data_IF_161442594906
#
_entry.id   IF_161442594906
#
_cell.length_a   1.000
_cell.length_b   1.000
_cell.length_c   1.000
_cell.angle_alpha   90.00
_cell.angle_beta   90.00
_cell.angle_gamma   90.00
#
_symmetry.space_group_name_H-M   'P 1'
#
loop_
_entity.id
_entity.type
_entity.pdbx_description
1 polymer ?
#
# COMPACT_ATOMS: atom_id res chain seq x y z
N UNK A 1 -10.09 -11.71 -20.95
CA UNK A 1 -9.49 -11.95 -22.10
C UNK A 1 -8.03 -12.93 -21.65
N UNK A 2 -7.96 -14.48 -21.66
CA UNK A 2 -6.52 -14.94 -21.26
C UNK A 2 -5.32 -14.12 -21.68
N UNK A 3 -4.43 -13.65 -21.03
CA UNK A 3 -3.06 -12.69 -21.30
C UNK A 3 -2.26 -13.92 -21.46
N UNK A 4 -2.44 -15.15 -20.90
CA UNK A 4 -0.77 -16.10 -21.18
C UNK A 4 -1.06 -16.84 -22.37
N UNK A 5 -1.53 -16.81 -23.33
CA UNK A 5 -1.50 -17.30 -24.88
C UNK A 5 -0.28 -16.12 -25.80
N UNK A 6 -0.28 -15.18 -25.23
CA UNK A 6 0.77 -14.26 -26.29
C UNK A 6 2.59 -14.32 -25.83
N UNK A 7 3.01 -15.75 -26.40
CA UNK A 7 4.52 -16.43 -26.29
C UNK A 7 5.18 -15.08 -27.98
N UNK A 8 6.16 -14.56 -27.78
CA UNK A 8 6.14 -13.72 -29.03
C UNK A 8 7.91 -14.60 -29.17
N UNK A 9 7.98 -14.62 -30.43
CA UNK A 9 9.42 -15.58 -30.58
C UNK A 9 10.52 -14.41 -31.24
N UNK A 10 10.23 -13.21 -31.99
CA UNK A 10 10.48 -12.63 -32.76
C UNK A 10 10.18 -10.61 -31.92
N UNK A 11 10.89 -9.84 -32.44
CA UNK A 11 11.06 -8.35 -32.21
C UNK A 11 9.73 -7.79 -33.11
N UNK A 12 9.84 -8.30 -34.14
CA UNK A 12 8.65 -8.11 -35.33
C UNK A 12 7.57 -8.40 -34.93
N UNK A 13 7.39 -10.06 -34.46
CA UNK A 13 6.06 -10.15 -34.11
C UNK A 13 5.58 -9.52 -32.97
N UNK A 14 6.23 -8.88 -31.76
CA UNK A 14 5.76 -8.02 -30.77
C UNK A 14 6.07 -6.76 -31.23
N UNK A 15 6.01 -6.30 -32.23
CA UNK A 15 5.88 -4.68 -32.44
C UNK A 15 4.83 -4.49 -33.46
N UNK A 16 4.54 -5.55 -34.16
CA UNK A 16 3.39 -5.80 -35.53
C UNK A 16 1.96 -5.82 -34.80
N UNK A 17 2.27 -6.71 -33.41
CA UNK A 17 1.11 -7.10 -32.38
C UNK A 17 0.52 -5.54 -31.95
N UNK A 18 1.75 -4.63 -30.83
CA UNK A 18 1.17 -3.46 -30.35
C UNK A 18 0.47 -2.26 -31.38
N UNK A 19 1.08 -2.17 -32.89
CA UNK A 19 1.06 -1.42 -33.82
C UNK A 19 -0.57 -1.81 -34.16
N UNK A 20 -1.15 -3.25 -33.93
CA UNK A 20 -2.32 -3.57 -33.99
C UNK A 20 -3.07 -2.79 -33.30
N UNK A 21 -2.59 -3.11 -32.07
CA UNK A 21 -3.45 -3.04 -30.68
C UNK A 21 -3.45 -1.31 -30.76
N UNK A 22 -2.35 -0.45 -30.97
CA UNK A 22 -2.54 0.64 -31.21
C UNK A 22 -3.46 1.80 -31.91
N UNK A 23 -3.63 0.46 -33.37
CA UNK A 23 -3.85 1.31 -34.67
C UNK A 23 -5.59 1.73 -34.16
N UNK A 24 -6.29 0.93 -33.29
CA UNK A 24 -7.81 1.44 -32.99
C UNK A 24 -7.92 2.16 -31.57
N UNK A 25 -6.17 2.50 -31.13
CA UNK A 25 -6.60 3.85 -29.67
C UNK A 25 -7.84 3.44 -29.14
N UNK A 26 -8.01 2.27 -28.82
CA UNK A 26 -9.05 2.10 -26.90
C UNK A 26 -8.51 2.05 -26.15
N UNK A 27 -8.71 2.22 -24.81
CA UNK A 27 -8.46 1.84 -23.89
C UNK A 27 -8.23 0.56 -23.47
N UNK A 28 -9.20 -0.40 -23.97
CA UNK A 28 -8.73 -2.12 -24.13
C UNK A 28 -7.45 -2.21 -24.64
N UNK A 29 -7.35 -2.07 -25.51
CA UNK A 29 -5.59 -2.10 -26.09
C UNK A 29 -4.21 -1.76 -25.79
N UNK A 30 -4.52 -0.18 -25.09
CA UNK A 30 -3.95 0.58 -24.04
C UNK A 30 -3.65 -0.72 -22.73
N UNK A 31 -4.66 -1.02 -22.58
CA UNK A 31 -4.42 -2.42 -21.42
C UNK A 31 -3.79 -3.60 -21.83
N UNK A 32 -3.86 -4.16 -23.01
CA UNK A 32 -3.11 -5.15 -23.59
C UNK A 32 -1.58 -4.54 -23.90
N UNK A 33 -1.62 -3.85 -23.62
CA UNK A 33 -0.11 -3.08 -24.51
C UNK A 33 0.85 -2.77 -23.07
N UNK A 34 -0.21 -2.37 -22.02
CA UNK A 34 0.31 -2.70 -20.78
C UNK A 34 1.00 -3.51 -20.01
N UNK A 35 0.40 -4.66 -20.20
CA UNK A 35 0.77 -6.12 -20.31
C UNK A 35 1.71 -6.35 -20.34
N UNK A 36 1.96 -6.32 -21.54
CA UNK A 36 3.21 -6.26 -22.55
C UNK A 36 4.70 -5.57 -22.21
N UNK A 37 3.94 -4.17 -21.57
CA UNK A 37 4.61 -3.50 -21.58
C UNK A 37 5.52 -3.53 -19.63
N UNK A 38 5.53 -4.35 -19.23
CA UNK A 38 5.57 -5.11 -18.08
C UNK A 38 6.84 -5.58 -17.97
N UNK A 39 8.17 -5.43 -16.51
CA UNK A 39 8.92 -5.90 -16.97
C UNK A 39 9.45 -7.68 -16.48
N UNK A 40 8.44 -7.84 -16.04
CA UNK A 40 7.65 -9.48 -15.85
C UNK A 40 8.07 -10.93 -16.43
N UNK A 41 7.85 -10.27 -17.75
CA UNK A 41 8.14 -11.64 -18.92
C UNK A 41 9.56 -11.26 -19.49
N UNK A 42 10.11 -13.16 -19.29
CA UNK A 42 11.06 -12.79 -20.14
C UNK A 42 10.58 -13.22 -21.44
N UNK A 43 10.91 -12.17 -22.28
CA UNK A 43 10.46 -12.52 -24.45
C UNK A 43 11.40 -13.38 -24.34
N UNK A 44 11.55 -14.61 -25.63
CA UNK A 44 12.70 -15.53 -26.10
C UNK A 44 13.51 -14.84 -26.67
N UNK A 45 13.11 -13.49 -27.65
CA UNK A 45 14.20 -13.25 -27.88
C UNK A 45 15.09 -11.94 -27.54
N UNK A 46 14.80 -11.79 -25.92
CA UNK A 46 15.67 -11.02 -25.07
C UNK A 46 17.28 -11.65 -24.73
N UNK A 47 17.19 -13.01 -25.54
CA UNK A 47 18.46 -13.62 -24.99
C UNK A 47 19.63 -13.38 -25.93
N UNK A 48 19.52 -12.99 -27.03
CA UNK A 48 20.05 -12.86 -28.55
C UNK A 48 20.44 -11.71 -28.73
N UNK A 49 20.13 -10.11 -28.20
CA UNK A 49 20.17 -9.24 -28.70
C UNK A 49 20.97 -8.21 -27.71
N UNK A 50 22.17 -7.38 -28.46
CA UNK A 50 23.05 -6.52 -27.90
C UNK A 50 21.94 -4.85 -27.43
N UNK A 51 22.46 -5.03 -26.87
CA UNK A 51 21.79 -3.19 -26.05
C UNK A 51 21.90 -2.46 -27.21
N UNK A 52 23.17 -1.90 -28.36
CA UNK A 52 23.75 -1.37 -29.13
C UNK A 52 22.96 -1.36 -30.16
N UNK A 53 22.41 -2.36 -30.49
CA UNK A 53 21.97 -3.00 -31.82
C UNK A 53 20.65 -2.55 -32.20
N UNK A 54 20.02 -2.38 -30.60
CA UNK A 54 18.45 -2.37 -30.72
C UNK A 54 17.57 -0.72 -31.36
N UNK A 55 18.60 0.25 -31.54
CA UNK A 55 18.10 1.38 -32.09
C UNK A 55 17.16 1.21 -33.44
N UNK A 56 16.50 2.08 -34.03
CA UNK A 56 15.66 1.87 -34.77
C UNK A 56 14.73 0.97 -35.32
N UNK A 57 14.55 -0.11 -34.47
CA UNK A 57 13.81 -1.42 -34.84
C UNK A 57 12.36 -0.79 -34.71
N UNK A 58 11.80 -0.21 -34.21
CA UNK A 58 10.72 0.08 -33.81
C UNK A 58 9.97 1.04 -34.89
N UNK A 59 10.94 1.78 -35.73
CA UNK A 59 10.72 2.96 -36.76
C UNK A 59 9.85 2.48 -37.87
N UNK A 60 10.41 1.30 -38.30
CA UNK A 60 9.48 0.36 -39.51
C UNK A 60 8.09 0.42 -38.63
N UNK A 61 7.18 0.42 -37.37
CA UNK A 61 6.12 -0.25 -37.08
C UNK A 61 5.51 1.24 -36.24
N UNK A 62 6.07 2.17 -35.84
CA UNK A 62 5.57 3.57 -35.28
C UNK A 62 5.92 4.44 -35.62
N UNK A 63 4.87 5.68 -35.92
CA UNK A 63 5.44 7.11 -36.00
C UNK A 63 6.09 7.53 -34.91
N UNK A 64 6.89 8.30 -35.04
CA UNK A 64 7.69 9.61 -34.11
C UNK A 64 6.23 10.03 -33.07
N UNK A 65 6.08 10.11 -31.68
CA UNK A 65 7.19 9.75 -30.68
C UNK A 65 7.29 8.21 -30.42
N UNK A 66 6.73 7.82 -30.41
CA UNK A 66 6.34 6.12 -30.62
C UNK A 66 7.16 5.09 -30.36
N UNK A 67 8.09 5.40 -31.61
CA UNK A 67 9.17 4.89 -32.40
C UNK A 67 10.13 4.72 -31.24
N UNK A 68 10.84 5.73 -30.61
CA UNK A 68 11.66 6.11 -29.88
C UNK A 68 11.12 4.93 -28.17
N UNK A 69 9.90 5.94 -27.77
CA UNK A 69 9.69 5.48 -26.61
C UNK A 69 9.44 3.33 -27.14
N UNK A 70 9.29 3.08 -27.84
CA UNK A 70 9.46 1.46 -28.11
C UNK A 70 10.84 1.34 -28.07
N UNK A 71 11.88 1.53 -28.38
CA UNK A 71 13.00 1.54 -28.90
C UNK A 71 13.46 1.33 -27.14
N UNK A 72 13.19 2.89 -26.14
CA UNK A 72 13.63 2.75 -25.69
C UNK A 72 13.31 1.78 -24.62
N UNK A 73 12.08 1.28 -24.25
CA UNK A 73 11.49 0.56 -23.61
C UNK A 73 11.92 -0.91 -23.73
N UNK A 74 12.56 -1.21 -24.94
CA UNK A 74 13.18 -2.78 -25.35
C UNK A 74 14.59 -2.52 -24.62
N UNK A 75 15.36 -1.57 -24.82
CA UNK A 75 16.35 -1.56 -24.28
C UNK A 75 16.45 -1.72 -22.72
N UNK A 76 15.39 -0.79 -21.95
CA UNK A 76 15.15 -1.27 -20.69
C UNK A 76 15.11 -2.40 -20.43
N UNK A 77 13.94 -3.33 -20.85
CA UNK A 77 13.96 -4.72 -20.97
C UNK A 77 15.04 -5.68 -20.36
N UNK A 78 16.07 -5.52 -21.80
CA UNK A 78 16.60 -5.96 -22.36
C UNK A 78 18.26 -5.80 -21.08
N UNK A 79 18.39 -4.54 -20.71
CA UNK A 79 19.33 -4.64 -19.56
C UNK A 79 18.56 -4.45 -18.43
N UNK A 80 17.66 -4.84 -17.88
CA UNK A 80 16.65 -5.05 -16.89
C UNK A 80 16.98 -6.71 -16.61
N UNK A 81 17.34 -7.64 -17.36
CA UNK A 81 16.89 -9.50 -17.65
C UNK A 81 18.66 -9.35 -17.78
N UNK A 82 19.20 -8.51 -18.51
CA UNK A 82 21.03 -8.57 -18.12
C UNK A 82 21.48 -7.98 -16.83
N UNK A 83 20.77 -7.85 -15.98
CA UNK A 83 20.49 -7.29 -14.29
C UNK A 83 21.70 -6.27 -14.39
N UNK A 84 21.62 -5.23 -15.60
CA UNK A 84 22.30 -3.83 -15.17
C UNK A 84 20.92 -2.74 -15.11
N UNK A 85 20.41 -2.64 -13.53
CA UNK A 85 19.24 -1.85 -13.33
C UNK A 85 19.52 -0.28 -12.75
N UNK A 86 21.18 0.15 -13.12
CA UNK A 86 21.74 1.35 -12.88
C UNK A 86 21.30 2.21 -14.48
N UNK A 87 21.86 1.20 -15.36
CA UNK A 87 21.47 1.50 -16.77
C UNK A 87 19.65 1.86 -17.17
N UNK A 88 19.47 0.58 -17.20
CA UNK A 88 18.02 0.71 -17.06
C UNK A 88 17.13 1.78 -16.28
N UNK A 89 17.71 1.87 -14.87
CA UNK A 89 16.78 3.29 -14.55
C UNK A 89 16.43 4.24 -15.37
N UNK A 90 18.42 5.02 -15.89
CA UNK A 90 17.95 6.07 -16.61
C UNK A 90 17.43 6.09 -17.89
N UNK A 91 17.73 5.18 -18.50
CA UNK A 91 16.66 4.95 -19.52
C UNK A 91 15.48 4.83 -19.54
N UNK A 92 14.81 4.02 -17.87
CA UNK A 92 13.72 4.51 -18.10
C UNK A 92 13.15 5.83 -17.56
N UNK A 93 13.95 6.41 -16.98
CA UNK A 93 13.19 7.90 -16.56
C UNK A 93 13.44 8.39 -17.76
N UNK A 94 14.20 8.22 -19.09
CA UNK A 94 14.08 9.21 -20.41
C UNK A 94 13.02 9.17 -20.82
N UNK A 95 12.63 7.78 -20.94
CA UNK A 95 11.22 7.55 -21.29
C UNK A 95 10.27 7.93 -20.83
N UNK A 96 10.07 7.83 -19.61
CA UNK A 96 9.11 8.72 -19.04
C UNK A 96 8.84 9.68 -19.09
N UNK A 97 9.98 10.56 -19.42
CA UNK A 97 10.04 11.96 -19.17
C UNK A 97 9.74 12.58 -20.96
N UNK A 98 10.41 11.84 -21.79
CA UNK A 98 9.91 11.67 -23.23
C UNK A 98 8.48 11.34 -23.16
N UNK A 99 7.89 10.56 -23.07
CA UNK A 99 6.38 10.49 -23.08
C UNK A 99 5.85 11.21 -22.28
N UNK A 100 6.21 12.05 -21.08
CA UNK A 100 5.36 13.22 -20.56
C UNK A 100 5.17 14.19 -21.49
N UNK A 101 6.73 14.84 -21.93
CA UNK A 101 6.36 16.23 -23.19
C UNK A 101 5.48 15.86 -23.97
N UNK A 102 6.36 14.38 -24.74
CA UNK A 102 5.98 14.56 -26.48
C UNK A 102 3.99 13.68 -26.25
N UNK A 103 4.00 13.22 -25.56
CA UNK A 103 2.47 12.41 -25.66
C UNK A 103 1.68 13.31 -24.42
N UNK A 104 2.03 13.42 -23.46
CA UNK A 104 0.66 13.84 -22.33
C UNK A 104 0.47 15.16 -22.89
N UNK A 105 1.78 15.84 -22.75
CA UNK A 105 1.16 17.31 -23.00
C UNK A 105 0.64 17.75 -24.36
N UNK A 106 1.31 16.89 -25.69
CA UNK A 106 1.05 17.35 -27.14
C UNK A 106 -0.82 15.92 -27.11
N UNK A 107 -0.96 15.52 -26.61
CA UNK A 107 -2.14 14.58 -26.93
C UNK A 107 -3.23 15.42 -25.46
N UNK A 108 -3.88 16.34 -25.76
CA UNK A 108 -4.61 16.70 -24.54
C UNK A 108 -6.13 16.37 -24.56
N UNK A 109 -6.58 15.81 -26.07
CA UNK A 109 -8.14 15.59 -25.89
C UNK A 109 -8.47 13.87 -25.86
N UNK A 110 -7.04 13.07 -25.24
CA UNK A 110 -7.20 11.75 -25.47
C UNK A 110 -6.42 11.09 -24.50
N UNK A 111 -7.11 10.04 -24.08
CA UNK A 111 -6.93 9.33 -22.91
C UNK A 111 -5.96 7.54 -23.22
N UNK A 112 -6.55 7.56 -24.21
CA UNK A 112 -6.08 5.81 -24.38
C UNK A 112 -4.61 5.62 -24.02
N UNK A 113 -3.66 6.02 -24.21
CA UNK A 113 -2.49 5.76 -23.28
C UNK A 113 -2.28 6.08 -22.27
N UNK A 114 -3.21 6.22 -21.47
CA UNK A 114 -2.78 6.51 -19.77
C UNK A 114 -2.46 5.27 -19.44
N UNK A 115 -2.68 4.20 -19.48
CA UNK A 115 -2.49 2.56 -19.43
C UNK A 115 -1.05 2.24 -19.55
N UNK A 116 -0.44 2.85 -20.47
CA UNK A 116 1.32 2.84 -20.79
C UNK A 116 1.82 3.67 -20.05
N UNK A 117 1.11 4.86 -19.99
CA UNK A 117 2.12 5.39 -18.47
C UNK A 117 1.99 5.30 -17.38
N UNK A 118 0.79 4.99 -16.78
CA UNK A 118 0.89 4.00 -15.60
C UNK A 118 1.94 2.82 -15.41
N UNK A 119 2.38 1.95 -16.50
CA UNK A 119 2.93 0.67 -16.50
C UNK A 119 4.33 1.65 -16.74
N UNK A 120 4.70 2.43 -17.72
CA UNK A 120 6.28 3.30 -17.37
C UNK A 120 6.13 3.54 -16.27
N UNK A 121 6.06 4.47 -15.35
CA UNK A 121 5.70 4.73 -14.16
C UNK A 121 5.74 3.71 -13.20
N UNK A 122 5.29 3.02 -12.97
CA UNK A 122 5.58 1.56 -12.35
C UNK A 122 6.63 0.91 -12.47
N UNK A 123 7.01 0.76 -13.83
CA UNK A 123 9.11 0.40 -14.28
C UNK A 123 9.61 1.13 -13.23
N UNK A 124 9.37 2.54 -14.03
CA UNK A 124 10.53 3.59 -13.49
C UNK A 124 10.56 3.25 -11.55
N UNK A 125 9.57 3.31 -11.15
CA UNK A 125 9.76 3.01 -9.13
C UNK A 125 10.16 1.47 -9.07
N UNK A 126 9.97 0.41 -9.77
CA UNK A 126 10.88 -0.73 -9.63
C UNK A 126 12.12 -0.26 -9.97
N UNK A 127 12.48 -0.45 -10.89
CA UNK A 127 13.98 -0.03 -11.20
C UNK A 127 14.72 0.93 -9.94
N UNK A 128 14.65 1.99 -9.64
CA UNK A 128 14.63 3.10 -8.59
C UNK A 128 15.16 2.01 -7.25
N UNK A 129 13.64 1.18 -7.05
CA UNK A 129 14.51 0.62 -5.76
C UNK A 129 15.55 -0.29 -6.57
N UNK A 130 15.71 -1.25 -7.55
CA UNK A 130 16.77 -1.77 -7.64
C UNK A 130 17.96 -1.39 -7.33
N UNK A 131 17.91 -0.14 -8.22
CA UNK A 131 19.28 0.90 -8.12
C UNK A 131 19.41 1.15 -6.96
N UNK A 132 18.52 1.82 -6.12
CA UNK A 132 18.98 1.88 -4.80
C UNK A 132 19.74 1.05 -3.73
N UNK A 133 18.89 -0.26 -4.11
CA UNK A 133 19.42 -1.26 -3.04
C UNK A 133 20.75 -1.95 -3.47
N UNK A 134 20.97 -1.61 -5.01
CA UNK A 134 22.11 -2.24 -5.71
C UNK A 134 23.42 -1.16 -4.96
N UNK A 135 23.34 0.40 -5.38
CA UNK A 135 23.94 1.23 -4.74
C UNK A 135 24.52 0.93 -3.00
N UNK A 136 23.45 0.68 -2.21
CA UNK A 136 23.65 0.17 -0.73
C UNK A 136 24.30 -0.37 -0.53
N UNK A 137 24.39 -1.96 -0.69
CA UNK A 137 24.89 -3.14 -0.90
C UNK A 137 26.65 -2.70 -2.07
N UNK A 138 26.70 -1.65 -2.37
CA UNK A 138 28.05 -1.26 -2.33
C UNK A 138 28.99 -0.62 -1.65
N UNK A 139 28.19 0.50 -1.18
CA UNK A 139 28.28 1.57 -0.10
C UNK A 139 28.90 0.66 1.37
N UNK A 140 28.09 -0.43 1.53
CA UNK A 140 28.56 -1.31 2.86
C UNK A 140 29.68 -2.11 2.54
N UNK A 141 30.71 -2.11 1.51
CA UNK A 141 31.81 -2.61 1.42
C UNK A 141 32.80 -1.93 1.13
N UNK A 142 32.32 -0.22 0.96
CA UNK A 142 33.43 0.55 0.50
C UNK A 142 33.25 2.17 1.54
N UNK A 143 33.83 1.97 2.45
CA UNK A 143 34.07 3.65 3.67
C UNK A 143 34.80 4.27 2.56
N UNK A 144 34.43 4.81 1.13
CA UNK A 144 35.04 6.10 0.94
C UNK A 144 34.01 7.06 0.82
N UNK A 145 34.70 8.19 1.22
CA UNK A 145 34.44 9.15 1.57
C UNK A 145 33.74 9.89 0.04
N UNK A 146 32.28 9.68 -0.68
CA UNK A 146 32.28 10.49 -1.60
C UNK A 146 30.82 11.70 -1.51
N UNK A 147 30.78 12.14 -2.27
CA UNK A 147 29.39 12.88 -2.24
C UNK A 147 28.49 12.37 -1.17
N UNK A 148 27.74 12.07 -0.42
CA UNK A 148 26.98 11.81 0.42
C UNK A 148 25.63 11.68 -0.63
N UNK A 149 25.45 10.96 -1.58
CA UNK A 149 23.79 11.16 -2.29
C UNK A 149 23.26 9.68 -1.33
N UNK A 150 21.78 10.86 -1.17
CA UNK A 150 20.83 9.80 -0.10
C UNK A 150 20.52 8.42 -0.18
N UNK A 151 20.56 7.76 0.46
CA UNK A 151 20.48 6.53 0.34
C UNK A 151 19.08 5.49 -0.44
N UNK A 152 18.21 6.42 -0.83
CA UNK A 152 17.21 6.62 -1.77
C UNK A 152 16.83 7.64 -2.93
N UNK A 153 18.24 7.95 -3.40
CA UNK A 153 18.25 9.31 -4.53
C UNK A 153 17.58 9.13 -5.45
N UNK A 154 17.81 7.24 -6.02
CA UNK A 154 16.91 7.25 -7.70
C UNK A 154 15.45 6.66 -7.07
N UNK A 155 14.79 6.96 -5.76
CA UNK A 155 13.26 6.75 -5.58
C UNK A 155 12.75 7.99 -5.74
N UNK A 156 13.81 9.15 -4.41
CA UNK A 156 13.48 10.44 -4.67
C UNK A 156 13.73 11.33 -6.40
N UNK A 157 14.43 10.91 -7.11
CA UNK A 157 14.51 11.31 -8.42
C UNK A 157 13.27 10.62 -9.21
N UNK A 158 13.25 9.19 -9.29
CA UNK A 158 11.68 9.09 -9.98
C UNK A 158 10.35 9.57 -9.48
N UNK A 159 10.42 9.64 -8.38
CA UNK A 159 9.01 10.61 -7.62
C UNK A 159 9.06 11.91 -8.21
N UNK A 160 9.99 12.28 -8.76
CA UNK A 160 9.97 13.47 -8.92
C UNK A 160 9.10 13.72 -10.55
N UNK A 161 9.83 12.92 -11.41
CA UNK A 161 9.64 12.78 -12.84
C UNK A 161 8.11 11.80 -12.69
N UNK A 162 7.87 11.14 -11.59
CA UNK A 162 6.12 11.12 -11.87
C UNK A 162 5.22 11.90 -11.14
N UNK A 163 6.09 13.00 -10.31
CA UNK A 163 5.19 14.14 -10.08
C UNK A 163 4.57 14.89 -11.20
N UNK A 164 5.99 15.05 -12.29
CA UNK A 164 5.41 16.31 -13.55
C UNK A 164 4.42 15.30 -14.08
N UNK A 165 4.21 13.94 -14.50
CA UNK A 165 3.66 13.63 -15.41
C UNK A 165 1.38 13.51 -14.46
N UNK A 166 1.99 13.76 -12.86
CA UNK A 166 0.69 13.80 -12.26
C UNK A 166 -0.04 14.96 -12.35
N UNK A 167 1.33 16.56 -12.39
CA UNK A 167 1.17 17.56 -12.71
C UNK A 167 0.60 17.76 -14.19
N UNK A 168 0.55 17.30 -15.08
CA UNK A 168 0.12 17.07 -16.51
C UNK A 168 -1.24 16.40 -16.68
N UNK A 169 -1.74 15.27 -15.34
CA UNK A 169 -3.08 15.00 -15.83
C UNK A 169 -3.90 15.94 -14.69
N UNK A 170 -3.07 16.51 -13.45
CA UNK A 170 -4.01 17.43 -12.55
C UNK A 170 -4.57 18.58 -13.05
N UNK A 171 -3.49 19.14 -13.98
CA UNK A 171 -4.08 20.11 -15.19
C UNK A 171 -5.42 20.30 -15.82
N UNK A 172 -5.55 19.19 -16.15
CA UNK A 172 -6.58 18.55 -16.80
C UNK A 172 -8.45 18.35 -16.02
N UNK A 173 -7.93 18.39 -15.20
CA UNK A 173 -8.71 18.13 -14.00
C UNK A 173 -10.34 19.44 -14.49
N UNK A 174 -10.21 20.31 -14.42
CA UNK A 174 -10.93 21.07 -15.04
C UNK A 174 -11.76 21.14 -16.44
N UNK A 175 -11.52 20.07 -16.82
CA UNK A 175 -12.00 19.54 -17.95
C UNK A 175 -13.12 18.39 -17.63
N UNK A 176 -14.22 18.65 -17.89
CA UNK A 176 -15.06 17.49 -17.47
C UNK A 176 -15.66 16.90 -18.56
N UNK A 177 -14.86 16.19 -19.54
CA UNK A 177 -15.04 15.74 -20.76
C UNK A 177 -14.35 13.96 -20.42
N UNK A 178 -15.24 13.33 -21.14
CA UNK A 178 -15.29 11.22 -20.93
C UNK A 178 -13.66 11.15 -20.86
N UNK A 179 -13.15 11.84 -22.36
CA UNK A 179 -11.94 12.44 -22.59
C UNK A 179 -10.71 12.49 -21.55
N UNK A 180 -10.73 13.07 -20.37
CA UNK A 180 -10.01 13.63 -19.66
C UNK A 180 -9.02 12.80 -18.57
N UNK A 181 -7.71 13.09 -18.56
CA UNK A 181 -6.81 12.28 -18.20
C UNK A 181 -6.84 12.23 -16.68
N UNK A 182 -7.55 13.06 -15.79
CA UNK A 182 -8.29 13.42 -14.59
C UNK A 182 -8.48 11.91 -14.02
N UNK A 183 -8.68 10.93 -15.29
CA UNK A 183 -9.10 9.53 -14.99
C UNK A 183 -7.39 8.62 -14.48
N UNK A 184 -6.60 9.12 -14.89
CA UNK A 184 -5.50 8.95 -14.56
C UNK A 184 -4.82 8.91 -12.84
N UNK A 185 -5.47 10.27 -12.15
CA UNK A 185 -4.67 10.48 -11.03
C UNK A 185 -4.42 9.85 -9.90
N UNK A 186 -5.84 8.51 -9.76
CA UNK A 186 -5.54 8.06 -8.57
C UNK A 186 -4.31 7.07 -9.05
N UNK A 187 -3.76 6.32 -9.97
CA UNK A 187 -3.18 5.20 -10.60
C UNK A 187 -1.79 5.90 -10.17
N UNK A 188 -1.56 6.98 -10.46
CA UNK A 188 -0.32 8.44 -10.32
C UNK A 188 0.13 8.77 -8.80
N UNK A 189 -1.27 8.63 -8.20
CA UNK A 189 -0.77 9.28 -6.68
C UNK A 189 -0.37 7.25 -6.09
N UNK A 190 -1.34 6.73 -6.33
CA UNK A 190 -0.69 5.19 -5.96
C UNK A 190 0.74 4.92 -6.09
N UNK A 191 1.37 5.36 -7.10
CA UNK A 191 2.88 4.96 -7.59
C UNK A 191 3.45 5.91 -6.73
N UNK A 192 3.41 7.45 -6.46
CA UNK A 192 3.89 8.07 -5.47
C UNK A 192 3.72 7.66 -4.16
N UNK A 193 2.59 7.24 -3.46
CA UNK A 193 2.47 6.95 -2.43
C UNK A 193 3.69 5.85 -2.13
N UNK A 194 3.73 4.84 -3.01
CA UNK A 194 4.36 3.54 -2.85
C UNK A 194 6.02 4.21 -2.86
N UNK A 195 6.20 4.88 -3.43
CA UNK A 195 7.69 5.77 -3.50
C UNK A 195 7.66 6.20 -2.29
N UNK A 196 7.08 7.48 -2.09
CA UNK A 196 7.23 8.30 -0.51
C UNK A 196 7.04 7.30 0.84
N UNK A 197 6.00 6.47 0.75
CA UNK A 197 6.25 5.20 2.07
C UNK A 197 7.38 4.79 2.21
N UNK A 198 8.08 4.35 1.18
CA UNK A 198 9.04 3.52 0.73
C UNK A 198 10.47 4.69 1.33
N UNK A 199 10.11 5.88 1.07
CA UNK A 199 11.23 6.88 1.38
C UNK A 199 11.13 7.37 2.45
N UNK A 200 10.68 7.11 3.68
CA UNK A 200 9.54 7.57 4.71
C UNK A 200 9.66 9.01 4.72
N UNK A 201 9.03 9.69 4.01
CA UNK A 201 8.58 10.66 3.58
C UNK A 201 7.12 10.96 3.72
N UNK A 202 6.46 11.02 4.33
CA UNK A 202 5.12 10.87 4.84
C UNK A 202 4.18 12.09 4.67
N UNK A 203 4.98 13.17 4.82
CA UNK A 203 4.22 14.92 4.59
C UNK A 203 3.92 14.92 3.61
N UNK A 204 4.64 14.36 1.99
CA UNK A 204 4.57 14.55 0.93
C UNK A 204 3.06 13.54 0.51
N UNK A 205 2.25 12.81 1.29
CA UNK A 205 1.21 12.12 1.46
C UNK A 205 -0.17 13.33 1.05
N UNK A 206 -0.28 13.82 2.26
CA UNK A 206 -1.08 14.69 2.08
C UNK A 206 -1.57 15.89 1.41
N UNK A 207 -0.59 16.67 0.55
CA UNK A 207 -1.33 17.27 -0.34
C UNK A 207 -2.00 16.71 -1.61
N UNK A 208 -1.25 15.10 -1.92
CA UNK A 208 -1.94 14.22 -2.97
C UNK A 208 -3.08 13.74 -2.38
N UNK A 209 -3.44 13.42 -1.22
CA UNK A 209 -4.96 13.12 -0.80
C UNK A 209 -5.91 14.37 -0.54
N UNK A 210 -5.41 15.37 -0.15
CA UNK A 210 -6.50 16.21 -0.74
C UNK A 210 -6.73 16.51 -1.86
N UNK A 211 -5.44 16.50 -3.31
CA UNK A 211 -6.05 16.69 -4.55
C UNK A 211 -6.95 15.88 -5.03
N UNK A 212 -6.43 14.32 -4.74
CA UNK A 212 -7.85 13.15 -4.60
C UNK A 212 -9.53 13.74 -3.46
N UNK A 213 -8.76 14.64 -2.65
CA UNK A 213 -10.59 14.57 -1.95
C UNK A 213 -11.32 15.23 -2.48
N UNK A 214 -10.84 16.60 -3.14
CA UNK A 214 -11.66 17.76 -4.12
C UNK A 214 -12.04 17.23 -5.41
N UNK A 215 -11.27 16.12 -5.92
CA UNK A 215 -11.83 15.03 -6.83
C UNK A 215 -13.03 13.78 -6.50
N UNK A 216 -13.74 14.14 -5.72
CA UNK A 216 -14.64 13.42 -4.90
C UNK A 216 -15.43 13.01 -5.88
N UNK A 217 -16.33 13.57 -6.69
CA UNK A 217 -17.16 12.77 -7.72
C UNK A 217 -16.64 11.66 -9.17
N UNK A 218 -14.84 11.70 -8.93
CA UNK A 218 -14.01 11.03 -9.82
C UNK A 218 -14.01 9.58 -8.56
N UNK A 219 -13.84 9.73 -7.70
CA UNK A 219 -13.16 8.88 -6.95
C UNK A 219 -14.19 7.45 -7.42
N UNK A 220 -15.50 7.37 -7.42
CA UNK A 220 -16.05 5.95 -7.67
C UNK A 220 -15.87 5.90 -9.08
N UNK A 221 -15.63 6.78 -10.19
CA UNK A 221 -15.03 6.01 -11.70
C UNK A 221 -13.84 5.64 -11.79
N UNK A 222 -13.27 5.47 -10.29
CA UNK A 222 -11.83 5.07 -10.61
C UNK A 222 -12.23 3.33 -10.35
N UNK A 223 -11.18 2.71 -10.98
CA UNK A 223 -10.78 1.18 -10.58
C UNK A 223 -10.89 0.69 -9.18
N UNK A 224 -11.85 -0.28 -8.94
CA UNK A 224 -11.86 -0.71 -7.37
C UNK A 224 -10.61 -1.74 -7.10
N UNK A 225 -9.79 -1.92 -8.02
CA UNK A 225 -8.34 -1.83 -7.62
C UNK A 225 -7.57 -0.82 -7.51
N UNK A 226 -7.49 0.32 -7.88
CA UNK A 226 -6.93 1.42 -7.36
C UNK A 226 -7.69 2.02 -6.00
N UNK A 227 -8.70 2.11 -5.68
CA UNK A 227 -9.19 2.83 -4.81
C UNK A 227 -8.98 1.68 -3.77
N UNK A 228 -8.53 0.49 -3.89
CA UNK A 228 -8.21 -0.41 -2.54
C UNK A 228 -6.91 -0.02 -2.09
N UNK A 229 -6.29 0.29 -3.70
CA UNK A 229 -4.79 0.70 -2.80
C UNK A 229 -4.31 1.87 -2.23
N UNK A 230 -4.84 3.15 -2.87
CA UNK A 230 -5.22 4.43 -2.13
C UNK A 230 -5.78 4.15 -0.30
N UNK A 231 -6.97 3.54 -0.65
CA UNK A 231 -7.50 2.97 0.73
C UNK A 231 -6.31 2.58 2.46
N UNK A 232 -5.81 1.40 1.34
CA UNK A 232 -4.85 1.10 1.87
C UNK A 232 -3.79 1.62 2.02
N UNK A 233 -2.88 2.63 1.63
CA UNK A 233 -2.15 3.83 2.07
C UNK A 233 -2.31 5.11 2.65
N UNK A 234 -3.23 5.42 3.05
CA UNK A 234 -4.02 6.44 3.42
C UNK A 234 -4.70 5.75 4.91
N UNK A 235 -4.75 4.64 5.06
CA UNK A 235 -5.40 4.06 6.31
C UNK A 235 -3.38 3.32 6.75
N UNK A 236 -2.49 3.12 6.41
CA UNK A 236 -0.92 2.87 6.89
C UNK A 236 -0.82 4.60 7.42
N UNK A 237 -1.06 5.46 6.58
CA UNK A 237 -0.47 6.57 6.94
C UNK A 237 -1.08 7.45 8.35
N UNK A 238 -2.36 6.74 8.48
CA UNK A 238 -3.99 7.40 9.63
C UNK A 238 -2.92 6.52 10.67
N UNK A 239 -2.88 5.69 10.29
CA UNK A 239 -2.47 4.31 11.78
C UNK A 239 -1.17 4.97 12.22
N UNK A 240 0.07 5.10 11.63
CA UNK A 240 1.29 6.27 12.08
C UNK A 240 0.95 7.64 12.64
N UNK A 241 0.47 8.23 12.09
CA UNK A 241 -0.20 9.77 12.68
C UNK A 241 -1.18 9.41 13.85
N UNK A 242 -1.50 8.34 14.09
CA UNK A 242 -2.30 7.91 15.49
C UNK A 242 -3.46 8.48 15.10
N UNK A 243 -4.40 8.36 13.76
CA UNK A 243 -5.60 9.04 13.54
C UNK A 243 -6.40 7.69 13.67
N UNK A 244 -6.51 6.32 14.59
CA UNK A 244 -7.30 5.55 14.42
C UNK A 244 -8.73 4.94 13.95
N UNK A 245 -9.60 6.25 13.64
CA UNK A 245 -10.92 6.14 13.17
C UNK A 245 -10.82 5.58 11.77
N UNK A 246 -9.90 7.17 10.90
CA UNK A 246 -9.88 6.78 9.75
C UNK A 246 -9.22 5.94 9.38
N UNK A 247 -7.49 4.97 10.02
CA UNK A 247 -7.28 3.87 9.89
C UNK A 247 -8.15 2.97 9.61
N UNK A 248 -9.24 2.93 10.82
CA UNK A 248 -10.00 1.82 10.26
C UNK A 248 -11.04 1.55 9.42
N UNK A 249 -11.39 3.07 8.77
CA UNK A 249 -12.64 2.75 7.82
C UNK A 249 -11.74 2.62 6.98
N UNK A 250 -10.41 3.35 6.36
CA UNK A 250 -10.14 3.00 5.30
C UNK A 250 -9.36 1.58 4.87
N UNK A 251 -8.82 0.89 6.61
CA UNK A 251 -8.02 -0.51 5.93
C UNK A 251 -9.47 -1.09 6.15
N UNK A 252 -10.43 -0.95 7.25
CA UNK A 252 -11.69 -1.89 6.58
C UNK A 252 -12.28 -2.58 5.25
N UNK A 253 -12.32 -0.80 4.64
CA UNK A 253 -12.67 -0.57 3.26
C UNK A 253 -11.63 -1.73 2.50
N UNK A 254 -10.73 -1.59 2.29
CA UNK A 254 -9.29 -2.00 1.86
C UNK A 254 -9.72 -3.43 1.55
N UNK A 255 -9.74 -4.12 2.82
CA UNK A 255 -9.86 -5.32 2.99
C UNK A 255 -10.87 -5.68 2.83
N UNK A 256 -12.17 -5.67 2.70
CA UNK A 256 -13.65 -5.78 2.04
C UNK A 256 -13.47 -5.85 0.92
N UNK A 257 -12.91 -4.64 -0.15
CA UNK A 257 -13.29 -4.95 -1.46
C UNK A 257 -12.47 -5.42 -2.38
N UNK A 258 -11.25 -5.92 -1.58
CA UNK A 258 -10.08 -7.00 -1.99
C UNK A 258 -10.65 -8.22 -2.37
N UNK A 259 -10.41 -8.93 -3.17
CA UNK A 259 -11.06 -10.82 -3.68
C UNK A 259 -10.11 -11.01 -2.71
N UNK A 260 -11.16 -12.28 -2.47
CA UNK A 260 -10.82 -13.06 -1.13
C UNK A 260 -9.26 -14.32 -2.00
N UNK A 261 -9.20 -14.43 -3.26
CA UNK A 261 -8.19 -15.17 -3.85
C UNK A 261 -7.07 -14.33 -3.84
N UNK A 262 -6.91 -12.84 -3.77
CA UNK A 262 -5.51 -12.58 -4.04
C UNK A 262 -5.07 -12.58 -1.91
N UNK A 263 -4.54 -13.43 -1.55
CA UNK A 263 -4.19 -13.88 -0.22
C UNK A 263 -2.76 -13.07 -0.17
N UNK A 264 -1.96 -12.57 -1.01
CA UNK A 264 -0.80 -11.35 -0.36
C UNK A 264 -1.46 -10.15 -0.37
N UNK A 265 -2.45 -9.82 -1.08
CA UNK A 265 -3.08 -8.67 -0.89
C UNK A 265 -3.42 -8.28 0.37
N UNK A 266 -4.68 -9.01 0.73
CA UNK A 266 -5.22 -9.28 2.28
C UNK A 266 -4.15 -9.39 3.09
N UNK A 267 -3.19 -9.88 2.83
CA UNK A 267 -1.88 -10.30 4.25
C UNK A 267 -1.46 -9.22 4.07
N UNK A 268 -1.03 -8.25 3.63
CA UNK A 268 -0.65 -7.06 3.13
C UNK A 268 -2.15 -5.52 3.94
N UNK A 269 -2.82 -5.73 4.10
CA UNK A 269 -3.68 -5.02 4.53
C UNK A 269 -3.96 -5.31 6.01
N UNK A 270 -3.93 -6.52 6.58
CA UNK A 270 -4.07 -7.00 7.28
C UNK A 270 -3.19 -7.02 8.69
N UNK A 271 -1.88 -6.70 8.07
CA UNK A 271 -0.44 -5.99 8.77
C UNK A 271 -0.97 -4.65 9.27
N UNK A 272 -1.79 -4.07 8.85
CA UNK A 272 -2.21 -2.46 9.56
C UNK A 272 -3.51 -2.81 10.10
N UNK A 273 -4.36 -3.78 9.81
CA UNK A 273 -5.78 -3.92 9.91
C UNK A 273 -5.63 -4.22 11.84
N UNK A 274 -4.92 -5.57 11.75
CA UNK A 274 -4.63 -5.83 13.29
C UNK A 274 -4.28 -5.27 14.08
N UNK A 275 -3.30 -4.43 14.56
CA UNK A 275 -2.83 -3.59 14.98
C UNK A 275 -4.24 -2.27 15.75
N UNK A 276 -4.35 -1.98 14.41
CA UNK A 276 -5.91 -0.95 14.25
C UNK A 276 -6.86 -1.68 14.94
N UNK A 277 -6.97 -2.67 15.16
CA UNK A 277 -8.13 -3.09 15.51
C UNK A 277 -8.10 -3.26 17.23
N UNK A 278 -6.77 -3.95 17.38
CA UNK A 278 -6.57 -4.07 18.90
C UNK A 278 -6.32 -2.87 19.05
N UNK A 279 -6.15 -1.65 18.81
CA UNK A 279 -6.27 0.00 19.64
C UNK A 279 -7.38 0.01 20.17
N UNK A 280 -8.09 -0.43 19.02
CA UNK A 280 -9.50 0.37 19.45
C UNK A 280 -10.60 -0.81 20.40
N UNK A 281 -9.77 -1.87 20.71
CA UNK A 281 -10.23 -2.87 21.43
C UNK A 281 -10.64 -4.08 21.14
N UNK A 282 -10.33 -4.25 19.56
CA UNK A 282 -11.04 -5.99 19.00
C UNK A 282 -9.80 -6.44 19.27
N UNK A 283 -10.20 -7.69 19.37
CA UNK A 283 -8.77 -9.08 19.36
C UNK A 283 -9.05 -9.56 18.27
N UNK A 284 -8.14 -9.95 17.36
CA UNK A 284 -7.69 -11.20 16.14
C UNK A 284 -8.64 -12.52 16.61
N UNK A 285 -9.08 -13.37 15.75
CA UNK A 285 -9.59 -14.67 16.21
C UNK A 285 -7.97 -15.41 15.67
N UNK A 286 -7.97 -16.36 16.77
CA UNK A 286 -6.64 -17.45 16.25
C UNK A 286 -6.90 -17.76 15.17
N UNK A 287 -8.11 -18.72 14.35
CA UNK A 287 -8.29 -18.52 13.20
C UNK A 287 -7.85 -17.76 11.86
N UNK A 288 -8.46 -16.71 12.13
CA UNK A 288 -7.51 -15.68 11.11
C UNK A 288 -6.41 -15.36 10.86
N UNK A 289 -5.58 -15.48 12.54
CA UNK A 289 -4.03 -15.47 12.37
C UNK A 289 -3.16 -16.49 11.69
N UNK A 290 -4.04 -17.76 11.58
CA UNK A 290 -3.53 -19.28 11.28
C UNK A 290 -3.68 -19.30 9.56
N UNK A 291 -4.95 -19.00 9.16
CA UNK A 291 -5.29 -18.81 7.78
C UNK A 291 -4.12 -17.84 7.01
N UNK A 292 -3.80 -16.64 7.49
CA UNK A 292 -3.04 -15.79 6.80
C UNK A 292 -1.33 -16.02 7.20
N UNK A 293 -0.86 -16.73 8.17
CA UNK A 293 0.13 -17.25 8.46
C UNK A 293 0.91 -15.84 9.71
N UNK A 294 0.01 -15.32 10.25
CA UNK A 294 0.55 -14.65 11.42
C UNK A 294 0.98 -14.73 12.56
N UNK A 295 2.01 -15.67 12.46
CA UNK A 295 2.35 -16.17 13.79
C UNK A 295 3.03 -15.40 14.88
N UNK A 296 3.85 -13.89 14.25
CA UNK A 296 4.27 -12.82 15.26
C UNK A 296 3.03 -12.34 16.33
N UNK A 297 1.54 -12.13 15.35
CA UNK A 297 0.69 -11.87 15.90
C UNK A 297 -0.56 -12.52 16.84
N UNK A 298 -0.05 -13.95 16.96
CA UNK A 298 -0.65 -14.67 17.86
C UNK A 298 -0.13 -14.45 18.96
N UNK A 299 1.11 -14.78 19.55
CA UNK A 299 1.57 -15.05 20.69
C UNK A 299 1.47 -12.65 21.43
N UNK A 300 1.35 -11.96 20.46
CA UNK A 300 0.94 -10.28 20.85
C UNK A 300 -0.28 -10.31 21.30
N UNK A 301 -1.25 -11.13 20.54
CA UNK A 301 -2.79 -11.17 21.02
C UNK A 301 -3.41 -11.89 22.13
N UNK A 302 -2.18 -12.33 22.57
CA UNK A 302 -2.34 -12.99 23.42
C UNK A 302 -1.95 -12.76 25.08
N UNK A 303 -0.70 -12.14 25.00
CA UNK A 303 -0.24 -11.21 26.03
C UNK A 303 -0.71 -9.95 26.54
N UNK A 304 -1.48 -9.63 24.92
CA UNK A 304 -2.31 -8.14 25.42
C UNK A 304 -3.63 -8.58 26.03
N UNK A 305 -4.31 -10.08 25.73
CA UNK A 305 -5.21 -10.49 26.77
C UNK A 305 -5.20 -10.87 27.82
N UNK A 306 -4.05 -11.09 28.18
CA UNK A 306 -3.55 -12.03 29.49
C UNK A 306 -3.39 -11.18 30.50
N UNK A 307 -2.90 -9.47 29.75
CA UNK A 307 -2.49 -8.26 30.56
C UNK A 307 -0.75 -8.44 31.06
N UNK A 308 -0.40 -9.35 30.46
CA UNK A 308 1.74 -10.04 30.40
C UNK A 308 2.16 -9.10 29.57
N UNK A 309 2.94 -8.17 30.54
CA UNK A 309 3.58 -6.75 29.98
C UNK A 309 4.70 -7.74 29.44
N UNK A 310 5.67 -8.78 30.03
CA UNK A 310 6.71 -9.30 30.29
C UNK A 310 6.74 -10.50 28.82
N UNK A 311 5.43 -11.09 28.90
CA UNK A 311 5.71 -11.34 27.38
C UNK A 311 5.33 -11.30 26.29
N UNK A 312 4.60 -9.84 26.42
CA UNK A 312 4.63 -8.61 25.19
C UNK A 312 5.57 -8.25 24.88
N UNK A 313 6.69 -7.69 25.84
CA UNK A 313 7.42 -6.89 25.40
C UNK A 313 8.72 -8.00 24.55
N UNK A 314 9.05 -9.17 25.02
CA UNK A 314 9.64 -10.11 24.89
C UNK A 314 9.35 -11.06 23.55
N UNK A 315 7.97 -10.83 23.17
CA UNK A 315 7.40 -10.92 22.00
C UNK A 315 7.93 -9.72 20.32
N UNK A 316 7.49 -8.90 20.97
CA UNK A 316 7.92 -7.59 20.37
C UNK A 316 9.70 -7.74 19.71
N UNK A 317 10.41 -7.72 20.72
CA UNK A 317 11.72 -8.46 20.69
C UNK A 317 12.04 -8.92 20.19
N UNK A 318 12.00 -10.64 19.73
CA UNK A 318 11.74 -11.62 19.34
C UNK A 318 11.19 -11.70 17.45
N UNK A 319 10.33 -10.75 17.52
CA UNK A 319 9.87 -10.06 16.21
C UNK A 319 10.10 -8.85 15.32
N UNK A 320 10.85 -8.42 16.22
CA UNK A 320 11.79 -6.87 15.65
C UNK A 320 11.94 -6.80 14.77
N UNK A 321 12.55 -7.62 13.73
CA UNK A 321 12.90 -7.59 12.20
C UNK A 321 11.47 -7.58 11.26
N UNK A 322 10.55 -8.27 11.73
CA UNK A 322 9.27 -8.71 11.18
C UNK A 322 8.52 -6.91 11.16
N UNK A 323 8.22 -6.32 12.39
CA UNK A 323 7.67 -5.11 12.53
C UNK A 323 8.85 -3.87 11.95
N UNK A 324 10.10 -4.05 12.09
CA UNK A 324 10.88 -3.36 11.47
C UNK A 324 10.58 -2.68 10.07
N UNK A 325 10.80 -4.46 9.29
CA UNK A 325 10.74 -4.28 7.52
C UNK A 325 9.21 -3.73 7.59
N UNK A 326 7.75 -3.82 8.18
CA UNK A 326 6.64 -3.23 8.19
C UNK A 326 6.35 -1.86 8.48
N UNK A 327 7.76 -1.20 9.16
CA UNK A 327 7.27 0.29 9.95
C UNK A 327 6.86 0.48 10.83
N UNK A 328 6.03 -0.81 11.40
CA UNK A 328 5.09 -0.54 12.32
C UNK A 328 5.86 -0.82 13.81
N UNK A 329 6.62 -0.79 14.05
CA UNK A 329 7.38 -0.70 15.09
C UNK A 329 7.04 0.16 16.49
N UNK A 330 6.79 1.55 16.14
CA UNK A 330 6.76 2.29 16.98
C UNK A 330 5.22 2.18 17.62
N UNK A 331 4.17 1.80 16.55
CA UNK A 331 2.57 1.71 16.65
C UNK A 331 3.00 0.26 17.84
N UNK A 332 3.31 -0.45 17.54
CA UNK A 332 3.11 -1.78 18.03
C UNK A 332 3.96 -2.07 19.74
N UNK A 333 4.45 -0.69 19.80
CA UNK A 333 5.51 -0.76 21.07
C UNK A 333 4.20 0.04 21.82
N UNK A 334 2.96 0.71 21.80
CA UNK A 334 1.98 1.59 22.43
C UNK A 334 0.92 0.48 22.79
N UNK A 335 1.31 -0.71 22.43
CA UNK A 335 0.24 -1.49 22.94
C UNK A 335 0.16 -2.11 24.11
N UNK A 336 1.95 -1.37 24.52
CA UNK A 336 2.02 -1.65 26.34
C UNK A 336 0.83 -1.01 27.19
N UNK A 337 0.39 0.17 26.29
CA UNK A 337 -0.75 0.72 27.49
C UNK A 337 -2.30 0.13 27.39
N UNK A 338 -2.53 -0.87 26.06
CA UNK A 338 -3.52 -1.35 26.33
C UNK A 338 -3.43 -2.56 27.36
N UNK A 339 -2.47 -3.08 27.41
CA UNK A 339 -1.87 -4.18 28.76
C UNK A 339 -2.15 -3.80 30.07
N UNK A 340 -1.35 -2.35 30.34
CA UNK A 340 -1.77 -1.80 31.54
C UNK A 340 -3.29 -1.24 31.54
N UNK A 341 -3.96 -1.07 30.80
CA UNK A 341 -5.67 -1.00 30.29
C UNK A 341 -6.18 -2.63 31.20
N UNK A 342 -5.96 -2.97 30.70
CA UNK A 342 -6.09 -4.48 30.71
C UNK A 342 -5.58 -5.12 32.20
N UNK A 343 -4.45 -5.21 32.91
CA UNK A 343 -4.05 -5.28 34.09
C UNK A 343 -4.91 -4.16 35.52
N UNK A 344 -5.29 -3.34 34.89
CA UNK A 344 -6.20 -2.00 35.92
C UNK A 344 -7.60 -2.44 36.35
N UNK A 345 -8.21 -3.00 34.72
CA UNK A 345 -9.44 -3.16 34.64
C UNK A 345 -9.25 -5.16 35.08
N UNK A 346 -8.58 -5.74 35.56
CA UNK A 346 -8.58 -6.98 36.03
C UNK A 346 -8.75 -6.84 37.48
N UNK A 347 -7.77 -5.95 37.92
CA UNK A 347 -7.65 -5.89 39.30
C UNK A 347 -8.71 -5.13 39.77
N UNK A 348 -9.11 -4.05 39.64
CA UNK A 348 -10.78 -3.61 39.83
C UNK A 348 -11.68 -4.67 39.79
N UNK A 349 -11.89 -5.26 38.52
CA UNK A 349 -12.83 -6.16 39.12
C UNK A 349 -12.38 -7.19 40.03
N UNK A 350 -11.13 -7.66 40.68
CA UNK A 350 -11.37 -8.78 41.04
C UNK A 350 -11.53 -8.14 42.60
N UNK A 351 -10.72 -6.46 42.82
CA UNK A 351 -11.69 -5.98 43.99
C UNK A 351 -12.80 -6.03 44.49
N UNK A 352 -13.53 -5.39 43.31
CA UNK A 352 -15.32 -5.34 43.38
C UNK A 352 -15.75 -6.82 43.80
N UNK A 353 -15.13 -7.88 42.90
CA UNK A 353 -15.60 -9.06 43.62
C UNK A 353 -15.68 -9.35 45.15
N UNK A 354 -14.18 -8.94 45.29
CA UNK A 354 -14.19 -8.89 46.98
C UNK A 354 -14.93 -8.52 47.66
N UNK A 355 -14.96 -7.33 47.13
CA UNK A 355 -15.49 -5.96 48.03
C UNK A 355 -17.28 -6.85 48.26
N UNK A 356 -17.73 -7.31 47.18
CA UNK A 356 -19.13 -7.62 47.09
C UNK A 356 -19.35 -8.76 47.65
N UNK A 357 -18.38 -9.84 47.90
CA UNK A 357 -18.31 -11.22 48.53
C UNK A 357 -18.35 -10.74 50.13
N UNK A 358 -17.60 -9.47 50.31
CA UNK A 358 -17.22 -9.35 51.94
C UNK A 358 -18.38 -8.33 52.12
N UNK A 359 -19.47 -7.75 51.41
CA UNK A 359 -21.00 -7.43 51.52
C UNK A 359 -21.70 -8.33 51.72
N UNK A 360 -21.60 -9.74 51.21
CA UNK A 360 -23.01 -10.86 51.40
C UNK A 360 -22.57 -11.75 52.70
N UNK A 361 -20.80 -12.00 52.93
CA UNK A 361 -20.44 -12.43 54.23
C UNK A 361 -20.90 -11.78 55.19
N UNK A 362 -21.08 -10.18 55.60
CA UNK A 362 -21.45 -9.09 56.38
C UNK A 362 -22.97 -9.40 56.68
N UNK A 363 -23.55 -9.88 55.40
CA UNK A 363 -25.12 -9.48 55.37
C UNK A 363 -25.71 -11.16 55.67
N UNK A 364 -24.93 -12.28 55.47
CA UNK A 364 -25.34 -13.72 56.11
C UNK A 364 -25.29 -13.21 57.80
N UNK A 365 -24.18 -12.79 58.08
CA UNK A 365 -24.02 -12.68 59.99
C UNK A 365 -24.79 -12.05 60.33
N UNK A 366 -26.11 -11.23 59.45
CA UNK A 366 -27.14 -10.47 60.21
C UNK A 366 -28.38 -11.35 60.43
N UNK A 367 -28.70 -12.28 59.92
CA UNK A 367 -29.74 -13.31 60.45
C UNK A 367 -30.32 -13.54 61.17
N UNK A 368 -30.96 -12.10 61.89
CA UNK A 368 -31.38 -12.09 63.48
C UNK A 368 -32.42 -10.39 63.24
N UNK A 369 -31.97 -9.82 62.30
CA UNK A 369 -33.34 -8.63 62.04
C UNK A 369 -32.75 -7.91 60.56
N UNK A 370 -33.42 -7.99 59.17
CA UNK A 370 -32.75 -7.37 58.11
C UNK A 370 -33.76 -6.61 58.04
N UNK A 371 -34.23 -5.33 58.87
CA UNK A 371 -35.09 -4.27 58.24
C UNK A 371 -34.12 -3.97 56.62
N UNK A 372 -34.74 -3.84 55.42
CA UNK A 372 -34.92 -3.26 54.15
C UNK A 372 -34.33 -2.26 54.08
N UNK A 373 -32.90 -1.51 54.01
CA UNK A 373 -32.36 -0.31 54.25
C UNK A 373 -32.33 -0.20 52.41
N UNK A 374 -33.59 0.80 52.24
CA UNK A 374 -33.94 1.53 50.59
C UNK A 374 -32.75 1.99 49.61
N UNK A 375 -31.20 1.78 49.85
CA UNK A 375 -30.11 2.03 49.78
C UNK A 375 -29.99 0.79 48.61
N UNK A 376 -30.66 -0.28 48.54
CA UNK A 376 -30.04 -1.43 47.36
C UNK A 376 -30.76 -1.40 46.40
N UNK A 377 -31.83 -0.80 46.29
CA UNK A 377 -32.28 -0.32 45.21
C UNK A 377 -31.96 -0.26 43.90
N UNK A 378 -31.49 1.13 44.23
CA UNK A 378 -30.68 2.10 43.22
C UNK A 378 -29.33 1.75 42.51
N UNK A 379 -29.18 0.90 42.84
CA UNK A 379 -27.80 -0.13 42.25
C UNK A 379 -28.22 -0.96 41.21
N UNK A 380 -29.56 -1.80 41.57
CA UNK A 380 -29.76 -2.72 40.46
C UNK A 380 -30.53 -2.45 39.15
N UNK A 381 -31.18 -0.84 39.23
CA UNK A 381 -31.35 -0.28 38.33
C UNK A 381 -30.33 0.60 37.17
N UNK A 382 -29.18 0.40 37.91
CA UNK A 382 -28.06 0.83 37.01
C UNK A 382 -27.08 -0.12 36.65
N UNK A 383 -27.53 -1.11 36.94
CA UNK A 383 -26.38 -2.43 36.58
C UNK A 383 -27.45 -2.83 35.31
N UNK A 384 -28.74 -3.05 35.22
CA UNK A 384 -29.63 -2.90 34.02
C UNK A 384 -29.45 -2.05 32.64
N UNK A 385 -28.92 -0.51 33.12
CA UNK A 385 -29.03 0.40 31.95
C UNK A 385 -27.83 0.02 31.37
N UNK A 386 -26.42 -0.50 31.74
CA UNK A 386 -25.36 -0.14 31.31
C UNK A 386 -25.26 -1.69 30.54
N UNK A 387 -26.34 -2.65 31.29
CA UNK A 387 -25.82 -3.65 29.91
C UNK A 387 -26.93 -3.26 28.70
N UNK A 388 -28.14 -2.47 28.67
CA UNK A 388 -28.67 -2.43 27.54
C UNK A 388 -27.95 -1.57 26.41
N UNK A 389 -27.01 -0.55 27.00
CA UNK A 389 -26.25 -0.21 26.61
C UNK A 389 -25.28 -0.31 25.26
N UNK A 390 -24.96 -1.62 25.74
CA UNK A 390 -23.87 -2.33 24.42
C UNK A 390 -24.37 -3.24 24.11
N UNK A 391 -25.87 -3.37 23.10
CA UNK A 391 -26.47 -4.41 22.11
C UNK A 391 -27.48 -3.44 21.53
N UNK A 392 -27.04 -2.30 21.36
CA UNK A 392 -27.53 -1.14 19.86
C UNK A 392 -26.28 -1.23 19.30
#
# INVERSE_FOLDING_TARGET
MDFASYEFSTIDEFFASIQRWGAEGTWEYATLIKHHLSLKYPYKFLYNLDPNSLSQQSEKFFLHPFDLIFDMHLKVLLLFWQKKYLCAYYHQKELVEIFNQRVLHVMKDQNWFLPMCFQFCRNLRFLAVYADLKQNSVRGTSSSVGVMQSENHHSEDAARAVMECYRSCSSDLRNNSETSKSLGLLNLTNCLFAIHIRTNRMNLLKPLIRAIDHCGALFDQFSLFDQVVYKYYTGQRALIEWNLEEADECLSFAFEQCPQQCVAARRMILTYLIPTKMFLGYMPSKKLLEYYDFQPYIELSEAVKEGNLYKLRKTIELQLKFFAEKGIVCCIMKLNSLCHRVIVKRVYMKKFEQFFLSLFENADFQSGNIEYSQNSIGIHQTCVFVQQQKCR
#
